data_IF_881722547484
#
_entry.id   IF_881722547484
#
_cell.length_a   1.000
_cell.length_b   1.000
_cell.length_c   1.000
_cell.angle_alpha   90.00
_cell.angle_beta   90.00
_cell.angle_gamma   90.00
#
_symmetry.space_group_name_H-M   'P 1'
#
loop_
_entity.id
_entity.type
_entity.pdbx_description
1 polymer ?
#
# COMPACT_ATOMS: atom_id res chain seq x y z
N UNK A 1 8.17 -6.09 26.08
CA UNK A 1 7.84 -6.42 24.70
C UNK A 1 6.79 -7.64 24.43
N UNK A 2 5.42 -7.02 24.27
CA UNK A 2 4.97 -8.47 23.82
C UNK A 2 5.02 -9.07 22.36
N UNK A 3 5.56 -10.12 22.19
CA UNK A 3 5.76 -11.61 20.75
C UNK A 3 4.49 -10.40 20.24
N UNK A 4 4.84 -9.68 18.92
CA UNK A 4 3.93 -10.02 18.13
C UNK A 4 3.38 -10.91 17.37
N UNK A 5 2.63 -12.02 17.89
CA UNK A 5 1.59 -12.74 17.50
C UNK A 5 1.21 -12.61 16.10
N UNK A 6 1.67 -11.55 15.24
CA UNK A 6 0.77 -11.23 14.13
C UNK A 6 1.56 -11.56 12.87
N UNK A 7 2.92 -12.11 13.27
CA UNK A 7 3.98 -11.92 12.18
C UNK A 7 3.78 -13.51 11.53
N UNK A 8 3.41 -14.71 12.31
CA UNK A 8 3.34 -16.02 11.66
C UNK A 8 1.97 -16.23 11.22
N UNK A 9 1.81 -15.18 10.41
CA UNK A 9 0.24 -15.26 9.55
C UNK A 9 0.19 -15.68 8.52
N UNK A 10 -0.38 -16.66 7.83
CA UNK A 10 -0.46 -16.94 6.33
C UNK A 10 -1.06 -15.54 5.57
N UNK A 11 -0.70 -15.51 4.32
CA UNK A 11 -0.76 -14.47 3.63
C UNK A 11 -2.15 -14.00 3.56
N UNK A 12 -2.57 -12.78 3.86
CA UNK A 12 -3.58 -12.05 3.95
C UNK A 12 -3.66 -11.38 2.90
N UNK A 13 -3.15 -10.47 2.27
CA UNK A 13 -3.13 -9.86 1.33
C UNK A 13 -1.88 -9.61 0.68
N UNK A 14 -1.46 -9.76 -0.60
CA UNK A 14 -0.15 -9.31 -1.21
C UNK A 14 -0.28 -7.74 -1.60
N UNK A 15 0.84 -7.00 -2.19
CA UNK A 15 0.99 -5.91 -2.34
C UNK A 15 1.96 -6.23 -3.42
N UNK A 16 1.98 -5.81 -4.76
CA UNK A 16 2.76 -5.98 -6.06
C UNK A 16 2.66 -4.91 -6.99
N UNK A 17 3.86 -4.01 -7.46
CA UNK A 17 3.65 -3.25 -8.58
C UNK A 17 3.58 -3.77 -9.90
N UNK A 18 2.76 -3.72 -10.84
CA UNK A 18 2.75 -4.26 -11.86
C UNK A 18 2.68 -3.21 -13.32
N UNK A 19 2.42 -2.13 -13.35
CA UNK A 19 2.99 -1.12 -13.92
C UNK A 19 3.11 0.51 -13.31
N UNK A 20 3.97 1.47 -14.21
CA UNK A 20 4.47 2.11 -13.29
C UNK A 20 3.54 3.46 -12.27
N UNK A 21 2.27 2.88 -12.82
CA UNK A 21 1.57 4.14 -12.09
C UNK A 21 -0.17 2.63 -11.43
N UNK A 22 0.63 1.06 -11.12
CA UNK A 22 -0.24 0.83 -10.59
C UNK A 22 0.44 -0.08 -9.45
N UNK A 23 -0.13 0.15 -8.45
CA UNK A 23 -0.25 -0.74 -7.54
C UNK A 23 -1.25 -1.45 -6.58
N UNK A 24 -1.12 -3.03 -7.11
CA UNK A 24 -1.76 -3.54 -6.37
C UNK A 24 -2.33 -4.64 -5.08
N UNK A 25 -3.95 -4.56 -4.38
CA UNK A 25 -3.35 -4.90 -3.46
C UNK A 25 -4.29 -6.62 -3.29
N UNK A 26 -3.78 -7.82 -3.12
CA UNK A 26 -4.67 -9.03 -4.27
C UNK A 26 -4.89 -9.94 -2.18
N UNK A 27 -5.85 -9.90 -2.00
CA UNK A 27 -6.61 -10.50 -0.82
C UNK A 27 -6.53 -11.87 -0.88
N UNK A 28 -6.53 -12.16 -0.06
CA UNK A 28 -6.43 -14.26 -0.35
C UNK A 28 -7.46 -14.52 -0.11
N UNK A 29 -8.06 -15.46 -1.28
CA UNK A 29 -9.75 -16.01 -1.23
C UNK A 29 -10.15 -16.73 0.23
N UNK A 30 -9.57 -17.29 1.33
CA UNK A 30 -10.17 -17.84 2.29
C UNK A 30 -9.97 -17.03 3.47
N UNK A 31 -9.69 -15.21 3.17
CA UNK A 31 -9.85 -14.73 4.29
C UNK A 31 -11.13 -13.45 3.76
N UNK A 32 -11.13 -13.53 2.41
CA UNK A 32 -12.35 -12.83 1.35
C UNK A 32 -13.53 -12.99 2.44
N UNK A 33 -13.97 -13.95 2.28
CA UNK A 33 -15.75 -14.35 3.46
C UNK A 33 -15.41 -13.21 4.23
N UNK A 34 -14.52 -13.28 5.19
CA UNK A 34 -14.39 -13.04 6.54
C UNK A 34 -14.22 -11.30 6.20
N UNK A 35 -13.54 -10.84 5.47
CA UNK A 35 -13.33 -9.11 4.86
C UNK A 35 -14.67 -8.52 4.88
N UNK A 36 -15.39 -9.58 3.59
CA UNK A 36 -16.58 -8.89 3.22
C UNK A 36 -17.59 -9.05 4.55
N UNK A 37 -17.88 -9.93 5.42
CA UNK A 37 -18.21 -10.21 6.04
C UNK A 37 -18.31 -8.99 7.83
N UNK A 38 -16.88 -8.75 7.51
CA UNK A 38 -16.47 -7.46 8.99
C UNK A 38 -16.74 -6.15 8.38
N UNK A 39 -16.79 -5.66 6.72
CA UNK A 39 -17.74 -4.87 6.06
C UNK A 39 -19.39 -4.93 6.27
N UNK A 40 -19.65 -5.76 5.74
CA UNK A 40 -20.67 -6.10 6.46
C UNK A 40 -21.83 -5.65 7.06
N UNK A 41 -21.53 -5.66 8.61
CA UNK A 41 -21.60 -5.54 9.59
C UNK A 41 -21.09 -4.05 9.93
N UNK A 42 -20.00 -3.94 9.65
CA UNK A 42 -19.55 -2.31 9.77
C UNK A 42 -20.26 -1.31 9.10
N UNK A 43 -20.77 -1.66 8.29
CA UNK A 43 -21.67 -0.49 6.64
C UNK A 43 -23.25 -0.90 8.21
N UNK A 44 -23.49 -1.82 8.43
CA UNK A 44 -25.02 -2.12 9.06
C UNK A 44 -24.55 -1.13 9.61
N UNK A 45 -23.98 -1.07 11.34
CA UNK A 45 -23.43 -0.47 12.07
C UNK A 45 -23.40 1.12 11.74
N UNK A 46 -22.53 1.78 10.94
CA UNK A 46 -22.50 3.05 10.09
C UNK A 46 -24.36 3.52 10.16
N UNK A 47 -24.92 2.57 8.85
CA UNK A 47 -26.33 2.96 8.58
C UNK A 47 -27.18 3.36 9.45
N UNK A 48 -27.19 2.47 10.68
CA UNK A 48 -27.92 2.74 12.17
C UNK A 48 -27.38 4.16 12.97
N UNK A 49 -26.66 4.54 13.25
CA UNK A 49 -25.87 5.96 13.63
C UNK A 49 -26.51 6.92 12.96
N UNK A 50 -27.10 7.84 13.06
CA UNK A 50 -27.47 8.76 13.10
C UNK A 50 -26.40 9.90 13.57
N UNK A 51 -25.11 10.81 12.55
CA UNK A 51 -23.66 11.57 13.23
C UNK A 51 -24.05 12.77 12.13
N UNK A 52 -22.89 13.59 13.12
CA UNK A 52 -23.43 14.82 12.65
C UNK A 52 -22.23 15.46 11.66
N UNK A 53 -21.93 16.06 10.78
CA UNK A 53 -20.84 16.16 9.73
C UNK A 53 -19.35 16.58 10.51
N UNK A 54 -18.42 15.85 10.43
CA UNK A 54 -17.61 15.24 9.28
C UNK A 54 -17.81 13.75 9.62
N UNK A 55 -18.50 13.31 10.42
CA UNK A 55 -18.40 11.90 10.69
C UNK A 55 -19.16 10.83 9.78
N UNK A 56 -20.29 11.87 8.91
CA UNK A 56 -20.93 11.42 7.85
C UNK A 56 -20.24 10.70 6.26
N UNK A 57 -19.07 11.86 6.44
CA UNK A 57 -18.42 11.12 4.90
C UNK A 57 -17.50 10.23 5.08
N UNK A 58 -16.98 9.89 6.41
CA UNK A 58 -15.93 8.96 7.30
C UNK A 58 -17.23 7.70 6.48
N UNK A 59 -18.51 7.81 7.44
CA UNK A 59 -19.50 6.77 7.07
C UNK A 59 -19.90 6.73 5.65
N UNK A 60 -20.20 7.36 4.99
CA UNK A 60 -20.03 7.25 3.55
C UNK A 60 -19.65 6.84 2.36
N UNK A 61 -18.11 7.29 2.61
CA UNK A 61 -16.89 6.69 2.35
C UNK A 61 -16.76 4.76 2.58
N UNK A 62 -16.77 4.31 3.62
CA UNK A 62 -16.86 3.10 4.31
C UNK A 62 -18.24 2.09 3.90
N UNK A 63 -19.18 2.85 3.64
CA UNK A 63 -20.39 2.21 3.26
C UNK A 63 -19.72 1.98 1.94
N UNK A 64 -19.50 2.78 0.94
CA UNK A 64 -19.22 2.72 -0.45
C UNK A 64 -18.02 1.66 -0.79
N UNK A 65 -17.14 1.46 0.73
CA UNK A 65 -16.16 0.63 -0.05
C UNK A 65 -16.65 -0.58 0.58
N UNK A 66 -17.73 -0.78 1.23
CA UNK A 66 -18.01 -2.35 1.56
C UNK A 66 -19.01 -2.65 0.26
N UNK A 67 -20.29 -1.64 0.03
CA UNK A 67 -20.87 -1.75 -1.17
C UNK A 67 -19.92 -2.24 -2.37
N UNK A 68 -18.82 -1.75 -2.96
CA UNK A 68 -17.78 -2.12 -4.01
C UNK A 68 -17.28 -3.90 -3.90
N UNK A 69 -17.16 -3.58 -2.59
CA UNK A 69 -16.39 -5.34 -1.45
C UNK A 69 -17.23 -6.54 -2.12
N UNK A 70 -18.63 -5.97 -2.19
CA UNK A 70 -20.04 -6.73 -2.66
C UNK A 70 -20.51 -6.67 -3.95
N UNK A 71 -20.06 -6.09 -4.93
CA UNK A 71 -20.65 -6.16 -6.47
C UNK A 71 -19.81 -7.49 -6.86
N UNK A 72 -20.62 -7.48 -7.96
CA UNK A 72 -20.22 -9.42 -8.19
C UNK A 72 -18.90 -8.63 -9.37
N UNK A 73 -18.71 -7.24 -9.48
CA UNK A 73 -19.15 -6.63 -10.54
C UNK A 73 -19.11 -4.65 -11.09
N UNK A 74 -17.89 -4.73 -10.65
CA UNK A 74 -17.01 -3.25 -10.45
C UNK A 74 -16.78 -3.14 -12.13
N UNK A 75 -18.16 -2.62 -13.22
CA UNK A 75 -17.50 -1.76 -14.20
C UNK A 75 -16.44 -1.42 -14.52
N UNK A 76 -15.03 -1.37 -15.43
CA UNK A 76 -14.06 -1.19 -16.05
C UNK A 76 -14.87 0.64 -16.52
N UNK A 77 -14.08 1.84 -16.42
CA UNK A 77 -14.24 3.01 -16.87
C UNK A 77 -14.56 2.61 -17.95
N UNK A 78 -15.39 3.12 -18.47
CA UNK A 78 -15.28 3.54 -20.14
C UNK A 78 -14.37 5.27 -20.11
N UNK A 79 -13.50 5.35 -20.72
CA UNK A 79 -13.17 6.73 -21.24
C UNK A 79 -14.47 7.12 -22.12
N UNK A 80 -14.97 8.39 -21.71
CA UNK A 80 -16.00 8.64 -21.89
C UNK A 80 -15.46 10.82 -21.68
N UNK A 81 -15.60 10.72 -22.87
CA UNK A 81 -14.82 12.35 -24.04
C UNK A 81 -14.70 13.23 -22.64
N UNK A 82 -13.55 13.85 -21.80
CA UNK A 82 -13.87 14.81 -21.20
C UNK A 82 -14.23 14.91 -19.56
N UNK A 83 -14.77 13.97 -18.99
CA UNK A 83 -15.71 14.45 -18.07
C UNK A 83 -14.49 13.53 -17.02
N UNK A 84 -13.78 13.96 -16.64
CA UNK A 84 -13.45 13.34 -15.28
C UNK A 84 -13.07 13.52 -13.71
N UNK A 85 -14.98 13.70 -13.99
CA UNK A 85 -15.39 13.59 -12.37
C UNK A 85 -15.50 11.92 -11.98
N UNK A 86 -15.36 11.97 -10.58
CA UNK A 86 -15.29 10.87 -9.65
C UNK A 86 -15.47 9.37 -9.83
N UNK A 87 -15.23 9.32 -11.07
CA UNK A 87 -15.50 7.69 -12.00
C UNK A 87 -14.18 6.85 -12.37
N UNK A 88 -13.55 8.03 -12.25
CA UNK A 88 -11.82 7.64 -12.66
C UNK A 88 -10.68 7.56 -12.10
N UNK A 89 -10.73 6.55 -11.18
CA UNK A 89 -10.02 5.48 -9.94
C UNK A 89 -10.20 4.71 -10.64
N UNK A 90 -9.02 4.49 -11.57
CA UNK A 90 -9.57 3.06 -12.05
C UNK A 90 -9.52 2.06 -11.41
N UNK A 91 -10.56 1.05 -11.13
CA UNK A 91 -10.55 0.09 -10.43
C UNK A 91 -10.60 -1.46 -11.44
N UNK A 92 -9.48 -2.54 -11.52
CA UNK A 92 -9.71 -3.30 -12.09
C UNK A 92 -9.95 -4.46 -10.69
N UNK A 93 -10.72 -5.25 -10.52
CA UNK A 93 -10.52 -6.33 -9.89
C UNK A 93 -11.01 -7.63 -10.40
N UNK A 94 -9.90 -8.76 -10.64
CA UNK A 94 -10.40 -10.09 -10.95
C UNK A 94 -10.61 -10.77 -9.69
N UNK A 95 -11.65 -11.56 -9.95
CA UNK A 95 -12.25 -12.37 -8.46
C UNK A 95 -11.54 -13.94 -9.25
N UNK A 96 -10.71 -14.26 -9.03
CA UNK A 96 -10.07 -16.10 -10.08
C UNK A 96 -10.45 -16.70 -8.43
N UNK A 97 -9.67 -18.16 -8.69
CA UNK A 97 -9.34 -19.27 -7.65
C UNK A 97 -8.26 -19.13 -6.81
N UNK A 98 -7.70 -17.37 -7.49
CA UNK A 98 -5.82 -17.30 -6.83
C UNK A 98 -6.26 -16.05 -5.75
N UNK A 99 -7.64 -15.78 -5.76
CA UNK A 99 -8.26 -14.74 -4.97
C UNK A 99 -8.82 -13.55 -5.17
N UNK A 100 -8.83 -12.32 -4.41
CA UNK A 100 -9.46 -10.82 -5.15
C UNK A 100 -8.41 -10.22 -5.27
N UNK A 101 -8.40 -9.34 -6.19
CA UNK A 101 -7.05 -8.70 -6.59
C UNK A 101 -7.54 -6.90 -6.83
N UNK A 102 -7.38 -6.02 -6.02
CA UNK A 102 -7.56 -4.49 -6.29
C UNK A 102 -6.45 -4.15 -7.10
N UNK A 103 -6.60 -3.71 -8.20
CA UNK A 103 -5.42 -2.30 -9.00
C UNK A 103 -5.83 -1.39 -9.05
N UNK A 104 -4.82 -0.27 -7.84
CA UNK A 104 -4.95 1.19 -7.90
C UNK A 104 -4.48 1.60 -9.08
N UNK A 105 -5.15 2.53 -9.81
CA UNK A 105 -4.86 3.24 -10.88
C UNK A 105 -4.55 4.84 -10.27
N UNK A 106 -2.95 5.22 -10.56
CA UNK A 106 -2.68 6.91 -9.54
C UNK A 106 -2.98 7.62 -10.94
N UNK A 107 -3.89 8.41 -10.67
CA UNK A 107 -3.73 9.41 -11.38
C UNK A 107 -2.55 10.13 -11.28
N UNK A 108 -2.28 10.74 -12.53
CA UNK A 108 -0.57 11.58 -13.06
C UNK A 108 -1.56 13.33 -12.72
N UNK A 109 -0.03 13.59 -11.94
CA UNK A 109 -0.26 15.29 -11.89
C UNK A 109 -0.30 15.94 -12.38
N UNK A 110 -1.49 16.47 -13.74
CA UNK A 110 -1.44 17.82 -14.44
C UNK A 110 -2.15 18.59 -13.69
N UNK A 111 -1.52 19.78 -13.48
CA UNK A 111 -1.51 21.31 -12.59
C UNK A 111 -2.56 21.86 -12.31
N UNK A 112 -3.20 22.29 -11.72
CA UNK A 112 -4.19 23.05 -11.13
C UNK A 112 -5.44 23.19 -10.59
N UNK A 113 -6.01 21.81 -10.75
CA UNK A 113 -7.34 21.77 -10.38
C UNK A 113 -7.78 19.57 -9.81
N UNK A 114 -6.91 19.19 -9.95
CA UNK A 114 -7.08 17.83 -9.47
C UNK A 114 -6.78 17.44 -8.44
N UNK A 115 -6.59 17.89 -6.80
CA UNK A 115 -5.61 17.60 -5.48
C UNK A 115 -7.53 16.92 -5.34
N UNK A 116 -7.87 16.49 -5.45
CA UNK A 116 -9.32 15.50 -5.01
C UNK A 116 -9.84 14.58 -5.55
N UNK A 117 -9.40 14.21 -6.60
CA UNK A 117 -9.13 12.59 -7.16
C UNK A 117 -7.96 11.95 -6.71
N UNK A 118 -6.94 11.92 -6.21
CA UNK A 118 -5.81 11.63 -5.72
C UNK A 118 -6.19 11.36 -4.22
N UNK A 119 -6.58 12.66 -2.95
CA UNK A 119 -7.30 11.95 -1.90
C UNK A 119 -8.23 11.07 -2.20
N UNK A 120 -8.78 10.78 -3.35
CA UNK A 120 -10.19 9.76 -3.38
C UNK A 120 -8.90 8.46 -3.28
N UNK A 121 -8.37 8.43 -4.30
CA UNK A 121 -7.35 7.25 -4.59
C UNK A 121 -7.10 6.87 -3.11
N UNK A 122 -6.15 7.55 -2.68
CA UNK A 122 -5.55 7.42 -1.30
C UNK A 122 -6.79 6.69 -0.27
N UNK A 123 -7.43 7.19 -0.05
CA UNK A 123 -8.32 7.25 0.95
C UNK A 123 -9.14 5.57 0.80
N UNK A 124 -9.11 5.07 -0.79
CA UNK A 124 -9.74 3.91 -1.02
C UNK A 124 -8.34 2.54 -0.82
N UNK A 125 -6.98 3.11 -1.29
CA UNK A 125 -6.24 2.10 -0.87
C UNK A 125 -5.95 1.72 0.75
N UNK A 126 -5.68 3.17 1.18
CA UNK A 126 -5.64 3.24 2.71
C UNK A 126 -7.19 2.51 3.36
N UNK A 127 -8.30 2.56 2.72
CA UNK A 127 -9.35 1.80 3.55
C UNK A 127 -9.38 0.64 3.61
N UNK A 128 -8.41 -0.34 2.15
CA UNK A 128 -8.69 -1.49 1.83
C UNK A 128 -7.19 -2.08 2.61
N UNK A 129 -6.11 -1.28 2.69
CA UNK A 129 -5.03 -1.87 3.49
C UNK A 129 -5.16 -2.02 5.20
N UNK A 130 -6.03 -1.19 5.66
CA UNK A 130 -6.33 -0.81 7.17
C UNK A 130 -7.68 -2.08 7.46
N UNK A 131 -8.76 -2.05 6.70
CA UNK A 131 -9.21 -3.33 6.53
C UNK A 131 -8.97 -4.80 6.90
N UNK A 132 -8.45 -4.93 5.85
CA UNK A 132 -7.64 -6.26 5.86
C UNK A 132 -6.66 -6.27 6.77
N UNK A 133 -5.64 -5.40 7.22
CA UNK A 133 -4.81 -5.18 8.45
C UNK A 133 -5.07 -5.21 9.75
N UNK A 134 -6.22 -4.31 10.03
CA UNK A 134 -6.67 -4.05 11.08
C UNK A 134 -7.52 -4.75 12.32
N UNK A 135 -7.96 -5.77 11.26
CA UNK A 135 -9.23 -6.88 11.97
C UNK A 135 -8.89 -8.20 12.70
N UNK A 136 -8.91 -8.07 13.64
CA UNK A 136 -8.06 -9.07 14.23
C UNK A 136 -9.11 -10.34 14.35
N UNK A 137 -10.36 -10.22 13.96
CA UNK A 137 -11.57 -11.20 13.53
C UNK A 137 -11.21 -11.66 12.33
N UNK A 138 -10.47 -11.36 11.44
CA UNK A 138 -10.14 -11.96 10.27
C UNK A 138 -9.51 -13.69 10.88
N UNK A 139 -10.11 -14.75 10.29
CA UNK A 139 -9.37 -15.72 10.15
C UNK A 139 -8.43 -15.82 9.45
N UNK A 140 -7.44 -16.32 10.33
CA UNK A 140 -6.08 -16.89 9.77
C UNK A 140 -6.35 -17.69 8.60
N UNK A 141 -5.65 -17.37 7.37
CA UNK A 141 -5.76 -17.95 6.60
C UNK A 141 -5.20 -19.54 6.46
N UNK A 142 -5.30 -20.46 5.50
CA UNK A 142 -4.51 -21.78 5.89
C UNK A 142 -3.99 -22.13 4.81
N UNK A 143 -2.98 -20.88 3.93
CA UNK A 143 -2.35 -20.58 3.14
C UNK A 143 -1.04 -21.05 3.07
N UNK A 144 -0.63 -20.88 1.67
CA UNK A 144 0.61 -21.54 1.46
C UNK A 144 1.79 -20.56 1.62
N UNK A 145 1.51 -19.02 1.19
CA UNK A 145 2.47 -17.79 0.86
C UNK A 145 2.09 -17.27 2.54
N UNK A 146 2.96 -16.33 2.83
CA UNK A 146 3.28 -16.17 4.00
C UNK A 146 3.10 -14.35 3.11
N UNK A 147 2.58 -13.67 4.86
CA UNK A 147 2.43 -12.25 4.52
C UNK A 147 4.08 -11.77 4.64
N UNK A 148 4.24 -10.75 3.69
CA UNK A 148 5.75 -9.91 4.02
C UNK A 148 5.77 -9.02 4.51
N UNK A 149 4.67 -8.00 4.16
CA UNK A 149 4.57 -6.69 4.55
C UNK A 149 3.15 -6.80 5.54
N UNK A 150 3.74 -5.36 6.51
CA UNK A 150 1.82 -5.05 6.84
C UNK A 150 1.97 -3.36 6.39
N UNK A 151 1.34 -2.92 5.72
CA UNK A 151 1.04 -1.84 5.96
C UNK A 151 0.22 -0.55 6.91
N UNK A 152 0.41 -0.49 7.95
CA UNK A 152 -0.20 0.05 9.22
C UNK A 152 -0.96 1.24 8.90
N UNK A 153 0.09 2.19 8.13
CA UNK A 153 -0.48 3.72 8.35
C UNK A 153 -0.19 4.17 6.87
N UNK A 154 -1.42 5.10 6.23
CA UNK A 154 -1.11 5.36 4.69
C UNK A 154 -1.49 6.81 4.87
N UNK A 155 -1.03 8.11 4.58
CA UNK A 155 -1.14 9.25 4.85
C UNK A 155 -2.00 9.52 6.11
N UNK A 156 -0.60 9.20 7.14
CA UNK A 156 -0.91 9.72 8.32
C UNK A 156 -0.58 11.11 8.93
N UNK A 157 -1.00 12.16 9.04
CA UNK A 157 -1.01 13.66 9.41
C UNK A 157 -0.48 13.72 11.22
N UNK A 158 0.56 13.30 11.44
CA UNK A 158 0.41 12.92 13.27
C UNK A 158 1.55 14.51 13.59
N UNK A 159 1.97 15.32 12.95
CA UNK A 159 2.93 16.30 12.74
C UNK A 159 3.24 17.35 12.41
N UNK A 160 3.90 18.23 12.57
CA UNK A 160 3.99 19.73 11.91
C UNK A 160 5.16 19.08 11.27
N UNK A 161 4.41 19.09 9.73
CA UNK A 161 4.76 18.17 8.19
C UNK A 161 5.16 17.34 7.61
N UNK A 162 4.49 16.19 8.56
CA UNK A 162 5.02 14.85 7.59
C UNK A 162 3.63 13.94 7.03
N UNK A 163 3.10 13.70 6.03
CA UNK A 163 2.87 12.57 5.69
C UNK A 163 3.56 11.01 5.75
N UNK A 164 2.97 10.34 6.96
CA UNK A 164 3.82 8.99 7.05
C UNK A 164 3.13 8.14 6.39
N UNK A 165 3.77 7.16 5.85
CA UNK A 165 3.53 5.86 5.57
C UNK A 165 4.45 4.77 6.64
N UNK A 166 3.77 4.17 7.53
CA UNK A 166 4.39 3.42 8.10
C UNK A 166 3.96 1.86 7.51
N UNK A 167 4.92 1.09 7.67
CA UNK A 167 5.23 -0.16 7.23
C UNK A 167 5.99 -1.24 8.07
N UNK A 168 5.57 -2.33 8.69
CA UNK A 168 6.43 -3.38 9.47
C UNK A 168 6.58 -4.57 8.23
N UNK A 169 7.79 -4.80 7.83
CA UNK A 169 8.49 -5.98 7.45
C UNK A 169 8.25 -7.45 8.59
N UNK A 170 7.77 -8.23 8.05
CA UNK A 170 7.24 -9.26 8.50
C UNK A 170 8.87 -10.12 9.00
N UNK A 171 9.09 -10.95 10.05
CA UNK A 171 10.35 -12.19 10.11
C UNK A 171 10.47 -12.71 8.34
N UNK A 172 9.56 -13.00 8.17
CA UNK A 172 9.52 -13.90 6.80
C UNK A 172 10.66 -12.79 5.46
N UNK A 173 10.51 -11.73 5.50
CA UNK A 173 10.55 -10.53 4.37
C UNK A 173 11.96 -10.77 5.00
N UNK A 174 12.13 -10.22 6.09
CA UNK A 174 13.53 -9.87 7.40
C UNK A 174 14.79 -10.66 6.86
N UNK A 175 13.97 -11.85 6.98
CA UNK A 175 15.18 -13.21 6.64
C UNK A 175 15.55 -13.18 5.61
N UNK A 176 14.50 -12.93 4.47
CA UNK A 176 15.19 -12.65 3.11
C UNK A 176 15.92 -11.71 2.73
N UNK A 177 15.60 -10.48 3.41
CA UNK A 177 16.51 -9.21 3.17
C UNK A 177 17.68 -9.58 3.81
N UNK A 178 17.87 -10.55 4.73
CA UNK A 178 19.54 -10.85 5.78
C UNK A 178 20.10 -11.43 5.00
N UNK A 179 19.51 -12.50 4.19
CA UNK A 179 19.96 -13.10 3.29
C UNK A 179 20.70 -13.05 1.52
N UNK A 180 20.20 -11.37 1.46
CA UNK A 180 20.56 -10.97 -0.27
C UNK A 180 21.92 -10.31 0.44
N UNK A 181 23.00 -9.68 -0.70
CA UNK A 181 24.42 -9.29 -0.36
C UNK A 181 24.29 -8.24 0.20
N UNK A 182 24.38 -7.82 1.36
CA UNK A 182 24.42 -6.28 1.96
C UNK A 182 25.17 -5.31 1.41
N UNK A 183 24.91 -4.08 1.86
CA UNK A 183 25.26 -2.74 1.02
C UNK A 183 25.23 -2.86 -0.48
N UNK A 184 24.26 -4.28 -1.08
CA UNK A 184 23.86 -4.05 -2.82
C UNK A 184 23.31 -3.20 -2.60
N UNK A 185 22.99 -2.35 -3.74
CA UNK A 185 21.94 -1.49 -5.05
C UNK A 185 20.93 -2.96 -5.16
N UNK A 186 19.59 -2.29 -5.35
CA UNK A 186 18.55 -3.18 -5.95
C UNK A 186 18.26 -2.67 -7.40
N UNK A 187 18.73 -2.33 -8.43
CA UNK A 187 18.46 -1.21 -9.33
C UNK A 187 16.84 -1.32 -9.92
N UNK A 188 16.49 -2.87 -9.55
CA UNK A 188 15.05 -2.94 -10.17
C UNK A 188 13.64 -2.23 -9.29
N UNK A 189 13.74 -2.17 -8.14
CA UNK A 189 13.44 -1.57 -6.85
C UNK A 189 13.47 -0.12 -7.41
N UNK A 190 14.59 0.04 -7.70
CA UNK A 190 14.81 1.47 -7.80
C UNK A 190 13.53 1.99 -8.60
N UNK A 191 13.88 1.29 -10.18
CA UNK A 191 13.20 1.41 -11.58
C UNK A 191 11.69 1.57 -10.89
N UNK A 192 11.17 1.18 -10.19
CA UNK A 192 10.00 0.92 -10.06
C UNK A 192 9.54 2.30 -9.16
N UNK A 193 10.36 2.57 -7.79
CA UNK A 193 10.07 4.11 -7.26
C UNK A 193 9.94 4.86 -8.33
N UNK A 194 11.55 5.39 -9.21
CA UNK A 194 11.29 6.11 -10.24
C UNK A 194 10.07 6.28 -11.18
N UNK A 195 9.62 4.87 -11.60
CA UNK A 195 8.55 4.85 -12.55
C UNK A 195 7.37 5.79 -11.73
N UNK A 196 6.97 5.35 -10.85
CA UNK A 196 5.71 5.96 -9.82
C UNK A 196 6.09 7.24 -9.27
N UNK A 197 7.24 7.41 -9.10
CA UNK A 197 7.40 8.95 -8.93
C UNK A 197 7.25 10.35 -10.26
N UNK A 198 7.65 9.28 -11.28
CA UNK A 198 7.66 10.26 -12.63
C UNK A 198 6.50 10.51 -13.05
N UNK A 199 5.39 9.32 -12.70
CA UNK A 199 4.08 9.06 -13.48
C UNK A 199 3.45 10.46 -12.18
N UNK A 200 3.88 10.46 -11.19
CA UNK A 200 2.87 11.32 -10.27
C UNK A 200 3.29 12.75 -10.11
N UNK A 201 4.50 12.77 -10.71
CA UNK A 201 4.44 14.28 -10.80
C UNK A 201 5.03 15.06 -12.58
N UNK A 202 3.69 14.10 -13.03
CA UNK A 202 3.61 14.15 -14.70
C UNK A 202 4.90 14.92 -15.06
N UNK A 203 6.04 13.63 -15.26
CA UNK A 203 7.34 13.28 -15.42
C UNK A 203 8.44 15.12 -15.85
N UNK A 204 8.06 16.15 -15.07
CA UNK A 204 8.72 16.78 -14.57
C UNK A 204 10.10 16.56 -13.98
N UNK A 205 11.25 15.87 -14.43
CA UNK A 205 11.90 15.16 -13.15
C UNK A 205 13.28 16.46 -13.47
N UNK A 206 13.42 17.44 -14.45
CA UNK A 206 14.41 18.46 -14.68
C UNK A 206 15.07 19.14 -13.29
N UNK A 207 14.60 18.47 -12.52
CA UNK A 207 14.55 19.76 -10.82
C UNK A 207 15.10 18.61 -9.90
N UNK A 208 15.44 17.11 -10.27
CA UNK A 208 15.55 16.38 -9.41
C UNK A 208 16.88 15.70 -9.09
N UNK A 209 17.82 16.59 -8.60
CA UNK A 209 19.07 15.82 -8.45
C UNK A 209 19.70 14.54 -7.37
N UNK A 210 18.87 14.35 -7.37
CA UNK A 210 18.51 12.97 -6.07
C UNK A 210 18.22 11.64 -6.66
N UNK A 211 19.14 10.82 -6.84
CA UNK A 211 18.69 9.10 -7.66
C UNK A 211 17.98 8.78 -6.03
N UNK A 212 16.91 8.33 -7.34
CA UNK A 212 15.98 6.96 -6.31
C UNK A 212 17.01 5.87 -6.07
N UNK A 213 17.06 5.44 -4.72
CA UNK A 213 17.62 4.35 -4.16
C UNK A 213 17.12 3.37 -3.59
N UNK A 214 17.87 2.12 -3.56
CA UNK A 214 17.19 0.97 -2.60
C UNK A 214 18.37 -0.09 -2.37
N UNK A 215 18.80 -0.12 -1.00
CA UNK A 215 19.90 -0.87 -1.26
C UNK A 215 19.27 -1.76 0.37
N UNK A 216 19.90 -3.06 0.29
CA UNK A 216 20.34 -3.50 1.34
C UNK A 216 21.06 -3.30 2.60
N UNK A 217 20.79 -2.79 3.90
CA UNK A 217 22.15 -2.10 4.91
C UNK A 217 22.72 -2.46 5.29
N UNK A 218 24.01 -2.85 6.12
CA UNK A 218 24.96 -3.70 6.46
C UNK A 218 23.79 -3.79 7.91
N UNK A 219 23.31 -3.73 8.58
CA UNK A 219 22.12 -4.13 9.80
C UNK A 219 21.16 -4.72 9.35
N UNK A 220 21.47 -5.70 7.85
CA UNK A 220 19.90 -6.75 7.89
C UNK A 220 18.28 -5.83 7.42
N UNK A 221 18.66 -4.48 7.58
CA UNK A 221 17.70 -3.29 7.26
C UNK A 221 17.72 -3.41 5.58
N UNK A 222 16.26 -2.97 5.00
CA UNK A 222 16.02 -2.32 3.52
C UNK A 222 16.33 -0.78 3.96
N UNK A 223 16.61 0.30 3.35
CA UNK A 223 16.45 0.78 2.93
C UNK A 223 16.04 1.79 1.42
N UNK A 224 15.43 2.48 1.37
CA UNK A 224 14.52 3.09 -0.18
C UNK A 224 14.67 4.58 0.48
N UNK A 225 15.00 5.15 -1.03
CA UNK A 225 14.92 6.62 -1.13
C UNK A 225 13.80 7.14 -2.71
N UNK A 226 13.66 8.61 -2.11
CA UNK A 226 13.28 8.69 -3.30
C UNK A 226 13.36 10.08 -3.77
N UNK A 227 13.41 11.02 -4.70
CA UNK A 227 13.77 12.34 -4.31
C UNK A 227 12.40 13.31 -3.82
N UNK A 228 13.78 13.97 -3.18
CA UNK A 228 13.47 15.02 -1.79
C UNK A 228 14.52 15.08 -0.74
N UNK A 229 14.57 15.99 0.19
CA UNK A 229 15.37 16.00 1.18
C UNK A 229 15.19 15.17 2.42
N UNK A 230 15.89 13.99 1.62
CA UNK A 230 16.59 13.04 2.65
C UNK A 230 15.14 12.04 2.74
N UNK A 231 14.00 12.32 1.33
CA UNK A 231 13.04 11.72 1.31
C UNK A 231 13.04 9.88 1.31
N UNK A 232 13.03 9.16 2.20
CA UNK A 232 13.36 7.78 2.23
C UNK A 232 12.27 6.85 3.74
N UNK A 233 12.91 5.52 3.41
CA UNK A 233 12.07 4.57 4.20
C UNK A 233 13.33 3.88 4.99
N UNK A 234 13.54 3.24 6.01
CA UNK A 234 14.44 2.67 7.08
C UNK A 234 14.38 2.22 8.37
N UNK A 235 14.79 1.13 8.63
CA UNK A 235 15.08 0.79 9.77
C UNK A 235 15.81 1.46 10.72
N UNK A 236 15.25 1.66 11.84
CA UNK A 236 16.35 3.00 12.90
C UNK A 236 17.31 2.35 13.38
N UNK A 237 17.95 1.06 13.08
CA UNK A 237 18.87 0.72 13.51
C UNK A 237 18.96 -0.99 13.10
N UNK A 238 20.55 -2.08 13.89
CA UNK A 238 20.22 -2.86 14.09
C UNK A 238 19.04 -4.01 13.92
N UNK A 239 18.55 -4.35 12.92
CA UNK A 239 17.51 -5.54 13.12
C UNK A 239 17.83 -7.08 13.59
N UNK A 240 17.14 -7.71 14.28
CA UNK A 240 16.86 -9.02 14.14
C UNK A 240 16.25 -9.48 13.32
N UNK A 241 16.71 -10.55 12.30
CA UNK A 241 15.67 -10.88 10.97
C UNK A 241 14.49 -11.68 11.44
N UNK A 242 14.89 -12.19 12.81
CA UNK A 242 13.49 -13.34 12.88
C UNK A 242 12.33 -12.42 13.59
N UNK A 243 12.31 -11.22 13.83
CA UNK A 243 11.44 -10.48 14.81
C UNK A 243 10.88 -9.44 13.83
N UNK A 244 11.17 -9.45 12.65
CA UNK A 244 10.90 -8.12 11.46
C UNK A 244 11.10 -6.78 12.48
N UNK A 245 10.79 -5.83 11.44
CA UNK A 245 11.11 -4.72 11.81
C UNK A 245 10.32 -3.51 10.90
N UNK A 246 9.97 -2.14 11.59
CA UNK A 246 9.07 -1.08 11.10
C UNK A 246 10.31 -0.68 10.20
N UNK A 247 9.80 -0.15 8.69
CA UNK A 247 10.28 0.70 8.49
C UNK A 247 9.76 2.48 8.54
N UNK A 248 11.00 2.98 9.10
CA UNK A 248 10.32 5.01 9.75
C UNK A 248 10.53 5.59 8.24
N UNK A 249 9.87 6.64 8.05
CA UNK A 249 9.52 7.72 7.38
C UNK A 249 10.61 8.65 7.99
N UNK A 250 11.63 9.09 6.48
CA UNK A 250 12.23 10.54 7.29
C UNK A 250 11.60 11.36 5.71
N UNK A 251 11.09 12.35 6.10
CA UNK A 251 11.24 13.27 5.24
C UNK A 251 10.16 13.07 4.15
N UNK A 252 8.95 12.44 4.32
CA UNK A 252 8.46 12.16 3.61
C UNK A 252 6.93 12.95 3.24
N UNK A 253 6.84 14.06 2.64
CA UNK A 253 6.19 15.20 2.52
C UNK A 253 5.42 15.24 2.02
N UNK A 254 5.38 14.62 1.01
CA UNK A 254 4.15 14.39 -0.32
C UNK A 254 3.85 12.97 -0.69
N UNK A 255 2.44 13.01 -1.40
CA UNK A 255 1.96 12.08 -1.94
C UNK A 255 3.19 11.51 -3.26
N UNK A 256 3.59 12.17 -4.06
CA UNK A 256 3.92 11.23 -4.85
C UNK A 256 5.57 10.87 -4.33
N UNK A 257 6.46 10.72 -3.12
CA UNK A 257 7.44 10.49 -2.54
C UNK A 257 6.42 9.27 -1.71
N UNK A 258 5.31 9.44 -0.96
CA UNK A 258 4.76 8.14 0.11
C UNK A 258 4.29 7.26 -0.86
N UNK A 259 3.79 7.13 -2.22
CA UNK A 259 3.17 6.34 -2.98
C UNK A 259 4.85 5.66 -3.85
N UNK A 260 5.57 6.23 -4.77
CA UNK A 260 7.18 6.09 -5.04
C UNK A 260 7.65 5.00 -3.88
N UNK A 261 8.03 4.96 -2.75
CA UNK A 261 8.28 4.78 -1.79
C UNK A 261 7.72 3.12 -1.50
N UNK A 262 5.89 3.40 -1.47
CA UNK A 262 5.44 2.35 -1.53
C UNK A 262 5.48 1.13 -2.78
N UNK A 263 5.75 1.87 -4.05
CA UNK A 263 6.00 0.88 -5.27
C UNK A 263 7.24 0.01 -4.94
N UNK A 264 8.20 1.25 -4.12
CA UNK A 264 9.46 0.12 -4.27
C UNK A 264 9.23 -0.69 -2.85
N UNK A 265 7.96 -0.67 -2.22
CA UNK A 265 8.15 -1.46 -0.89
C UNK A 265 7.35 -2.93 -1.76
N UNK A 266 6.29 -2.89 -2.45
CA UNK A 266 5.59 -3.59 -3.21
C UNK A 266 6.23 -4.36 -4.17
N UNK A 267 7.55 -3.54 -4.98
CA UNK A 267 8.40 -4.31 -5.70
C UNK A 267 9.36 -5.25 -5.00
N UNK A 268 9.72 -4.74 -4.09
CA UNK A 268 10.26 -5.79 -2.82
C UNK A 268 9.95 -6.72 -2.97
N UNK A 269 8.66 -7.12 -2.34
CA UNK A 269 7.82 -8.00 -1.99
C UNK A 269 7.95 -9.00 -3.70
N UNK A 270 7.43 -8.01 -4.81
CA UNK A 270 7.26 -9.35 -5.30
C UNK A 270 8.47 -10.04 -5.95
N UNK A 271 9.71 -9.29 -5.85
CA UNK A 271 11.16 -10.41 -5.81
C UNK A 271 11.25 -11.29 -4.54
N UNK A 272 10.73 -10.92 -3.42
CA UNK A 272 10.76 -12.00 -2.01
C UNK A 272 9.69 -13.70 -2.59
N UNK A 273 8.61 -13.07 -3.07
CA UNK A 273 7.66 -13.52 -3.53
C UNK A 273 8.32 -15.11 -4.38
N UNK A 274 8.99 -14.31 -5.64
CA UNK A 274 9.44 -15.25 -6.91
C UNK A 274 10.73 -16.16 -6.46
N UNK A 275 11.43 -15.52 -5.57
CA UNK A 275 12.43 -16.31 -4.65
C UNK A 275 11.93 -17.63 -3.49
N UNK A 276 10.87 -17.06 -3.12
CA UNK A 276 10.52 -17.93 -1.94
C UNK A 276 9.51 -19.23 -2.46
N UNK A 277 8.43 -19.08 -3.24
CA UNK A 277 8.20 -20.09 -4.02
C UNK A 277 6.13 -19.82 -3.17
#
# INVERSE_FOLDING_TARGET
MHANSAWDRPEWYGLSFEEPNVIAVTVHPTIWPAVVGSLTKRVSSLREKKAEPPANLYREKMIRIAEQFTLPSLTEPKETDGAFGFQNTCFSYQHDEQGWVCRFYLPGHQEKERGRAHATTLNWLCNSLWLIGGDDNIPKPKGRHRQLVVVEDICYTGGYNELGVGISITPTLARWIAAQPQTQRVPIVEQAIASMYRWMVGGKLELLGHECCCSFGQYFGVYLRCPGNACELGGGGPVDPNDGYCLGPHNVDCFPQEFALLAGVAKLCDLARADLG
#
